data_IF_883111429702
#
_entry.id   IF_883111429702
#
_cell.length_a   1.000
_cell.length_b   1.000
_cell.length_c   1.000
_cell.angle_alpha   90.00
_cell.angle_beta   90.00
_cell.angle_gamma   90.00
#
_symmetry.space_group_name_H-M   'P 1'
#
loop_
_entity.id
_entity.type
_entity.pdbx_description
1 polymer ?
#
# COMPACT_ATOMS: atom_id res chain seq x y z
N UNK A 1 13.61 4.64 3.41
CA UNK A 1 14.21 4.23 2.21
C UNK A 1 13.21 4.85 1.48
N UNK A 2 11.61 4.79 1.75
CA UNK A 2 10.43 5.02 1.18
C UNK A 2 10.31 6.41 0.46
N UNK A 3 11.38 7.49 1.26
CA UNK A 3 11.06 8.52 1.10
C UNK A 3 12.15 9.14 -0.20
N UNK A 4 13.40 8.65 -0.53
CA UNK A 4 14.59 8.70 -1.07
C UNK A 4 14.17 8.02 -2.99
N UNK A 5 14.12 9.20 -3.72
CA UNK A 5 14.06 9.06 -5.21
C UNK A 5 15.61 8.03 -5.07
N UNK A 6 15.71 6.21 -5.23
CA UNK A 6 16.72 5.73 -5.37
C UNK A 6 16.59 4.95 -6.86
N UNK A 7 15.65 4.63 -7.09
CA UNK A 7 14.88 4.10 -8.62
C UNK A 7 14.50 4.84 -9.45
N UNK A 8 14.42 5.84 -9.25
CA UNK A 8 13.04 7.01 -10.23
C UNK A 8 13.26 8.65 -9.89
N UNK A 9 13.01 9.83 -10.66
CA UNK A 9 12.80 10.86 -10.04
C UNK A 9 11.67 11.25 -8.62
N UNK A 10 10.88 9.87 -8.49
CA UNK A 10 10.19 10.09 -7.81
C UNK A 10 10.50 9.05 -6.47
N UNK A 11 10.33 9.15 -5.37
CA UNK A 11 10.16 7.87 -3.79
C UNK A 11 9.60 7.01 -4.26
N UNK A 12 10.15 6.01 -3.82
CA UNK A 12 9.07 4.55 -3.69
C UNK A 12 8.08 4.95 -3.00
N UNK A 13 7.82 5.92 -2.46
CA UNK A 13 6.01 5.92 -1.61
C UNK A 13 5.31 6.71 -2.79
N UNK A 14 5.88 7.85 -3.51
CA UNK A 14 5.42 8.46 -4.53
C UNK A 14 4.66 7.37 -5.71
N UNK A 15 5.93 6.62 -5.87
CA UNK A 15 5.67 5.50 -7.56
C UNK A 15 4.65 4.47 -6.96
N UNK A 16 4.13 4.21 -5.28
CA UNK A 16 3.25 3.52 -4.77
C UNK A 16 2.24 3.76 -4.95
N UNK A 17 1.75 5.24 -4.68
CA UNK A 17 0.57 5.98 -4.71
C UNK A 17 0.59 6.10 -6.40
N UNK A 18 1.30 6.28 -6.99
CA UNK A 18 1.04 6.38 -8.39
C UNK A 18 0.66 5.45 -9.27
N UNK A 19 1.26 4.33 -8.93
CA UNK A 19 0.55 3.03 -9.68
C UNK A 19 -0.95 2.58 -9.94
N UNK A 20 -1.05 3.16 -8.82
CA UNK A 20 -2.84 3.09 -8.24
C UNK A 20 -3.48 4.14 -9.50
N UNK A 21 -3.17 4.93 -10.23
CA UNK A 21 -3.41 5.74 -11.50
C UNK A 21 -4.46 5.06 -12.37
N UNK A 22 -5.45 4.66 -12.53
CA UNK A 22 -5.80 4.28 -13.93
C UNK A 22 -6.42 2.69 -13.14
N UNK A 23 -7.05 2.53 -12.02
CA UNK A 23 -7.46 1.12 -11.44
C UNK A 23 -8.76 1.51 -11.06
N UNK A 24 -9.91 1.12 -11.61
CA UNK A 24 -10.98 1.45 -11.03
C UNK A 24 -11.54 0.81 -9.76
N UNK A 25 -12.17 1.81 -9.63
CA UNK A 25 -12.91 1.51 -7.85
C UNK A 25 -12.00 1.75 -6.82
N UNK A 26 -10.97 2.40 -7.08
CA UNK A 26 -9.91 2.35 -5.49
C UNK A 26 -9.68 3.95 -4.73
N UNK A 27 -10.33 4.10 -4.02
CA UNK A 27 -10.35 5.46 -2.73
C UNK A 27 -9.23 5.75 -2.85
N UNK A 28 -9.61 7.39 -2.05
CA UNK A 28 -8.17 7.88 -1.44
C UNK A 28 -7.31 6.75 -0.80
N UNK A 29 -5.77 7.00 -0.51
CA UNK A 29 -4.96 6.45 0.24
C UNK A 29 -5.73 6.30 1.53
N UNK A 30 -5.12 5.69 2.59
CA UNK A 30 -5.58 5.39 3.68
C UNK A 30 -3.81 5.24 3.70
N UNK A 31 -2.96 5.77 4.93
CA UNK A 31 -1.05 5.82 5.16
C UNK A 31 -1.20 6.40 6.74
N UNK A 32 -0.65 4.66 6.39
CA UNK A 32 0.23 4.66 7.60
C UNK A 32 1.56 4.75 8.00
N UNK A 33 1.92 5.30 8.81
CA UNK A 33 2.98 6.06 9.43
C UNK A 33 3.63 6.23 10.21
N UNK A 34 4.94 6.22 11.11
CA UNK A 34 5.35 6.16 12.42
C UNK A 34 4.73 8.10 12.43
N UNK A 35 5.11 8.81 13.60
CA UNK A 35 4.69 9.87 14.18
C UNK A 35 5.63 10.98 13.55
N UNK A 36 7.08 10.34 13.30
CA UNK A 36 8.08 10.94 13.08
C UNK A 36 8.17 11.41 11.56
N UNK A 37 7.64 10.85 10.75
CA UNK A 37 7.51 10.85 10.05
C UNK A 37 6.42 11.91 9.10
N UNK A 38 5.25 12.16 9.92
CA UNK A 38 3.98 13.06 9.64
C UNK A 38 4.02 13.99 8.25
N UNK A 39 4.87 14.88 8.31
CA UNK A 39 5.19 16.16 7.96
C UNK A 39 5.68 15.59 6.09
N UNK A 40 6.40 14.66 5.95
CA UNK A 40 7.42 13.94 5.42
C UNK A 40 7.12 13.62 4.32
N UNK A 41 5.86 12.61 4.67
CA UNK A 41 4.54 11.88 3.99
C UNK A 41 3.46 12.63 3.73
N UNK A 42 3.16 13.81 4.16
CA UNK A 42 2.00 14.93 3.67
C UNK A 42 2.53 15.79 2.43
N UNK A 43 3.92 15.68 2.66
CA UNK A 43 4.68 16.76 1.61
C UNK A 43 4.61 15.97 0.53
N UNK A 44 5.31 14.40 0.50
CA UNK A 44 5.23 13.95 -0.38
C UNK A 44 3.90 13.75 -0.96
N UNK A 45 3.22 13.74 -0.67
CA UNK A 45 1.65 13.39 -1.38
C UNK A 45 0.85 14.51 -1.94
N UNK A 46 1.85 15.58 -1.19
CA UNK A 46 1.00 17.18 -1.73
C UNK A 46 2.10 17.09 -3.22
N UNK A 47 3.42 16.67 -3.61
CA UNK A 47 4.29 16.78 -4.35
C UNK A 47 3.92 16.32 -5.36
N UNK A 48 3.13 15.34 -5.51
CA UNK A 48 2.07 14.25 -6.13
C UNK A 48 1.07 14.70 -6.67
N UNK A 49 0.16 15.84 -5.87
CA UNK A 49 -0.94 16.17 -6.06
C UNK A 49 -1.94 15.29 -5.76
N UNK A 50 -1.86 14.34 -4.40
CA UNK A 50 -2.56 12.90 -3.65
C UNK A 50 -2.84 13.33 -2.61
N UNK A 51 -3.91 13.36 -2.28
CA UNK A 51 -4.83 14.34 -1.19
C UNK A 51 -5.05 12.45 -0.12
N UNK A 52 -4.72 11.66 0.59
CA UNK A 52 -4.70 10.76 1.26
C UNK A 52 -6.18 11.02 1.92
N UNK A 53 -7.32 9.84 2.07
CA UNK A 53 -8.49 10.07 3.00
C UNK A 53 -7.79 10.21 4.36
N UNK A 54 -7.01 9.58 5.08
CA UNK A 54 -6.44 9.54 6.59
C UNK A 54 -5.06 9.42 6.58
N UNK A 55 -4.31 9.85 7.28
CA UNK A 55 -2.65 9.68 7.94
C UNK A 55 -2.93 9.15 9.06
N UNK A 56 -2.99 7.55 9.29
CA UNK A 56 -2.62 7.43 10.99
C UNK A 56 -1.39 7.36 10.83
N UNK A 57 -1.10 8.03 12.54
CA UNK A 57 0.23 8.02 13.15
C UNK A 57 0.44 7.34 14.17
N UNK A 58 1.60 6.04 14.22
CA UNK A 58 1.83 5.29 14.86
C UNK A 58 2.87 6.05 15.98
N UNK A 59 2.42 5.75 17.09
CA UNK A 59 3.47 6.43 17.93
C UNK A 59 4.72 5.84 18.33
N UNK A 60 4.54 4.12 18.05
CA UNK A 60 5.59 3.82 18.18
C UNK A 60 5.73 2.66 17.47
N UNK A 61 6.67 2.02 16.13
CA UNK A 61 6.47 0.84 15.17
C UNK A 61 6.39 -0.21 15.83
N UNK A 62 5.12 -1.22 15.61
CA UNK A 62 4.61 -2.49 15.81
C UNK A 62 4.62 -3.41 14.91
N UNK A 63 5.32 -3.08 13.85
CA UNK A 63 4.98 -4.10 12.67
C UNK A 63 4.17 -3.47 12.00
N UNK A 64 3.75 -4.93 10.71
CA UNK A 64 2.63 -4.49 10.09
C UNK A 64 1.33 -5.06 9.91
N UNK A 65 1.20 -6.03 11.16
CA UNK A 65 -0.25 -6.39 11.62
C UNK A 65 -1.01 -5.83 12.33
N UNK A 66 -0.07 -4.84 13.36
CA UNK A 66 -1.35 -4.00 14.29
C UNK A 66 -1.46 -2.97 12.99
N UNK A 67 -0.53 -2.03 12.17
CA UNK A 67 -1.19 -0.97 11.47
C UNK A 67 -2.03 -1.50 10.79
N UNK A 68 -2.43 -2.72 9.82
CA UNK A 68 -3.20 -3.18 9.17
C UNK A 68 -4.78 -3.77 10.00
N UNK A 69 -4.73 -3.71 11.30
CA UNK A 69 -5.70 -3.86 12.17
C UNK A 69 -6.16 -2.75 12.15
N UNK A 70 -5.13 -1.59 12.27
CA UNK A 70 -5.97 -0.53 12.90
C UNK A 70 -6.63 -0.05 11.63
N UNK A 71 -5.90 0.30 10.26
CA UNK A 71 -6.68 0.46 9.30
C UNK A 71 -8.09 -0.10 8.52
N UNK A 72 -8.14 -1.58 8.96
CA UNK A 72 -9.13 -2.14 8.63
C UNK A 72 -10.65 -1.94 9.72
N UNK A 73 -10.17 -1.46 11.00
CA UNK A 73 -11.17 -0.83 12.02
C UNK A 73 -11.49 0.44 11.57
N UNK A 74 -10.80 1.05 11.17
CA UNK A 74 -10.75 2.66 10.78
C UNK A 74 -11.61 2.56 9.14
N UNK A 75 -11.80 1.35 8.03
CA UNK A 75 -12.21 1.40 7.26
C UNK A 75 -13.51 0.70 7.45
N UNK A 76 -13.91 0.07 8.36
CA UNK A 76 -14.76 -0.29 8.86
C UNK A 76 -15.79 0.43 9.23
N UNK A 77 -15.44 1.60 10.09
CA UNK A 77 -16.17 2.13 11.13
C UNK A 77 -16.41 3.76 9.86
N UNK A 78 -16.04 3.20 8.33
CA UNK A 78 -16.52 4.30 7.45
C UNK A 78 -17.26 3.92 5.79
N UNK A 79 -17.21 2.73 5.91
CA UNK A 79 -17.49 2.32 4.49
C UNK A 79 -17.72 0.38 4.55
N UNK A 80 -19.26 0.47 4.89
CA UNK A 80 -19.99 -0.83 5.21
C UNK A 80 -19.08 -2.02 4.79
N UNK A 81 -18.61 -2.35 3.78
CA UNK A 81 -18.17 -3.35 2.66
C UNK A 81 -16.95 -2.91 2.32
N UNK A 82 -15.89 -2.38 2.99
CA UNK A 82 -14.46 -2.13 3.35
C UNK A 82 -14.05 -3.30 2.49
N UNK A 83 -12.84 -3.52 1.58
CA UNK A 83 -12.23 -4.23 0.78
C UNK A 83 -10.70 -3.41 0.92
N UNK A 84 -9.94 -3.83 1.64
CA UNK A 84 -8.15 -3.62 1.65
C UNK A 84 -7.30 -3.92 0.82
N UNK A 85 -6.53 -3.07 0.00
CA UNK A 85 -5.65 -3.55 -0.82
C UNK A 85 -4.52 -2.61 -0.14
N UNK A 86 -3.75 -3.90 0.35
CA UNK A 86 -2.70 -3.58 1.49
C UNK A 86 -0.93 -3.27 0.70
N UNK A 87 -0.27 -2.35 0.76
CA UNK A 87 0.89 -2.05 -0.06
C UNK A 87 2.03 -1.55 1.08
N UNK A 88 2.98 -2.49 0.95
CA UNK A 88 4.28 -1.75 1.09
C UNK A 88 4.72 -0.24 0.18
N UNK A 89 5.26 0.57 1.18
CA UNK A 89 5.67 2.02 0.44
C UNK A 89 7.24 1.97 0.01
N UNK A 90 8.06 1.04 0.08
CA UNK A 90 8.96 0.88 -0.57
C UNK A 90 9.52 -0.13 -1.72
N UNK A 91 8.49 -0.74 -1.97
CA UNK A 91 8.34 -2.00 -2.87
C UNK A 91 8.57 -1.05 -4.73
N UNK A 92 9.69 -1.74 -5.06
CA UNK A 92 9.24 -1.41 -6.68
C UNK A 92 8.42 -2.38 -7.75
N UNK A 93 7.54 -1.73 -7.68
CA UNK A 93 7.41 -2.63 -8.95
C UNK A 93 7.01 -2.13 -10.74
N UNK A 94 7.62 -2.44 -11.42
CA UNK A 94 7.71 -2.01 -12.94
C UNK A 94 7.22 -2.03 -13.81
N UNK A 95 6.39 -3.26 -13.61
CA UNK A 95 5.04 -3.42 -14.61
C UNK A 95 4.14 -3.34 -14.05
N UNK A 96 2.99 -2.51 -14.49
CA UNK A 96 2.20 -1.71 -13.80
C UNK A 96 0.73 -2.15 -14.31
N UNK A 97 0.72 -2.62 -16.08
CA UNK A 97 -0.25 -3.44 -16.23
C UNK A 97 -0.56 -4.73 -15.82
N UNK A 98 0.70 -5.68 -15.08
CA UNK A 98 0.79 -6.73 -14.97
C UNK A 98 -0.03 -6.56 -13.22
N UNK A 99 0.70 -5.76 -12.51
CA UNK A 99 0.14 -5.56 -11.03
C UNK A 99 -1.07 -5.08 -11.31
N UNK A 100 -2.00 -4.45 -11.98
CA UNK A 100 -3.23 -3.91 -12.17
C UNK A 100 -4.17 -5.52 -12.74
N UNK A 101 -3.62 -6.45 -13.19
CA UNK A 101 -4.56 -7.04 -14.00
C UNK A 101 -4.38 -8.30 -12.57
N UNK A 102 -3.24 -8.33 -11.76
CA UNK A 102 -3.12 -9.21 -10.97
C UNK A 102 -4.45 -9.02 -9.74
N UNK A 103 -4.19 -7.82 -9.52
CA UNK A 103 -5.44 -6.85 -8.62
C UNK A 103 -6.67 -7.00 -9.10
N UNK A 104 -7.20 -6.96 -10.25
CA UNK A 104 -8.14 -7.35 -11.27
C UNK A 104 -8.98 -8.63 -10.66
N UNK A 105 -7.57 -9.62 -10.73
CA UNK A 105 -7.68 -11.10 -10.52
C UNK A 105 -8.19 -11.48 -9.10
N UNK A 106 -7.40 -10.85 -7.95
CA UNK A 106 -7.86 -11.27 -6.84
C UNK A 106 -8.80 -10.17 -6.14
N UNK A 107 -9.77 -9.13 -6.72
CA UNK A 107 -10.30 -8.48 -6.29
C UNK A 107 -11.90 -9.70 -5.92
N UNK A 108 -12.84 -10.32 -6.97
CA UNK A 108 -13.71 -11.15 -6.64
C UNK A 108 -13.68 -12.25 -4.92
N UNK A 109 -12.71 -12.30 -5.24
CA UNK A 109 -12.12 -13.64 -3.89
C UNK A 109 -11.99 -12.76 -2.57
N UNK A 110 -11.82 -11.29 -2.72
CA UNK A 110 -10.99 -10.93 -1.03
C UNK A 110 -12.79 -10.14 -1.23
N UNK A 111 -13.55 -9.90 -1.99
CA UNK A 111 -14.86 -9.48 -2.15
C UNK A 111 -15.70 -10.59 -1.58
N UNK A 112 -15.30 -11.91 -1.65
CA UNK A 112 -16.39 -12.99 -1.58
C UNK A 112 -15.62 -13.22 0.37
N UNK A 113 -14.45 -12.94 0.92
CA UNK A 113 -14.48 -13.22 2.14
C UNK A 113 -13.38 -13.42 2.65
N UNK A 114 -12.26 -13.53 1.02
CA UNK A 114 -10.96 -14.77 1.20
C UNK A 114 -10.00 -13.21 1.60
N UNK A 115 -8.62 -13.98 2.23
CA UNK A 115 -7.41 -12.81 2.51
C UNK A 115 -6.54 -13.93 1.33
N UNK A 116 -6.75 -12.58 0.11
CA UNK A 116 -5.38 -12.67 -0.74
C UNK A 116 -4.49 -12.22 -0.60
N UNK A 117 -3.12 -13.38 -1.14
CA UNK A 117 -1.59 -12.71 -0.88
C UNK A 117 -1.23 -12.71 -2.51
N UNK A 118 -0.10 -12.08 -3.02
CA UNK A 118 0.65 -11.77 -4.59
C UNK A 118 1.89 -12.46 -4.55
N UNK A 119 1.65 -13.96 -4.85
CA UNK A 119 3.15 -14.37 -5.02
C UNK A 119 3.69 -13.77 -5.67
N UNK A 120 5.44 -14.21 -5.90
CA UNK A 120 6.44 -13.98 -6.59
C UNK A 120 6.80 -15.34 -7.25
N UNK A 121 7.67 -15.76 -7.93
CA UNK A 121 8.30 -16.84 -8.27
C UNK A 121 9.42 -16.22 -8.00
N UNK A 122 10.01 -17.20 -7.66
CA UNK A 122 11.50 -17.38 -6.98
C UNK A 122 12.73 -17.74 -7.96
N UNK A 123 13.41 -16.25 -7.94
CA UNK A 123 15.06 -16.52 -8.34
C UNK A 123 15.86 -17.36 -7.75
N UNK A 124 15.73 -17.86 -6.63
CA UNK A 124 16.80 -18.65 -5.52
C UNK A 124 16.16 -18.15 -3.99
N UNK A 125 16.62 -18.92 -3.08
CA UNK A 125 16.42 -19.08 -1.82
C UNK A 125 16.82 -18.22 -0.74
N UNK A 126 16.18 -16.83 -1.15
CA UNK A 126 16.27 -15.67 -0.12
C UNK A 126 15.35 -16.00 1.19
N UNK A 127 16.53 -15.89 2.29
CA UNK A 127 15.72 -15.97 3.22
C UNK A 127 15.32 -15.91 4.22
N UNK A 128 15.05 -14.24 3.68
CA UNK A 128 14.52 -12.96 4.42
C UNK A 128 12.65 -12.58 3.63
N UNK A 129 12.39 -13.48 2.65
CA UNK A 129 10.39 -13.87 2.35
C UNK A 129 10.42 -14.77 2.90
N UNK A 130 9.17 -14.73 3.04
CA UNK A 130 8.11 -15.70 3.26
C UNK A 130 7.78 -16.39 2.58
N UNK A 131 7.28 -17.75 2.40
CA UNK A 131 7.17 -18.64 1.27
C UNK A 131 5.74 -19.57 1.35
N UNK A 132 5.00 -19.37 0.57
CA UNK A 132 3.46 -19.85 0.61
C UNK A 132 3.76 -21.02 -0.88
#
# INVERSE_FOLDING_TARGET
KQFLPLVSERSLLQDTVLRLRGLDGVGAPIVVSNDENRFLVAEQMREIGVQPEVQILEPVGRNTAPAVAVVALYAQSRHSDACLLVLPSDHLIRDVPAFHAAIATALPLAASGSLVTFGIVPRGPVTGYGYI
#
